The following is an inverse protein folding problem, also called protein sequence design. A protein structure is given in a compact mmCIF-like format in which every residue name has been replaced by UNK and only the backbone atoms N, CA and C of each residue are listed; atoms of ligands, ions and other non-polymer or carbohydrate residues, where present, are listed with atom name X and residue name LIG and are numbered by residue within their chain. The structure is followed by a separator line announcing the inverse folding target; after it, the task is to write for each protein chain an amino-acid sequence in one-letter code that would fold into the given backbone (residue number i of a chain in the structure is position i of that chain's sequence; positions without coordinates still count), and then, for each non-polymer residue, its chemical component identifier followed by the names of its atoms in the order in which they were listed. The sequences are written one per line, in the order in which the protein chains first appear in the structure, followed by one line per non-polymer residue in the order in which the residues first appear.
data_IF_905627040447
#
_entry.id   IF_905627040447
#
_cell.length_a   1.000
_cell.length_b   1.000
_cell.length_c   1.000
_cell.angle_alpha   90.00
_cell.angle_beta   90.00
_cell.angle_gamma   90.00
#
_symmetry.space_group_name_H-M   'P 1'
#
loop_
_entity.id
_entity.type
_entity.pdbx_description
1 polymer ?
#
# COMPACT_ATOMS: atom_id res chain seq x y z
N UNK A 1 11.08 -1.21 11.69
CA UNK A 1 9.56 -1.55 11.46
C UNK A 1 9.44 -2.25 10.25
N UNK A 2 8.41 -3.65 10.09
CA UNK A 2 8.53 -4.21 9.04
C UNK A 2 6.82 -4.20 8.91
N UNK A 3 6.37 -4.19 7.46
CA UNK A 3 5.40 -4.72 7.32
C UNK A 3 5.45 -5.90 6.81
N UNK A 4 4.81 -7.00 6.85
CA UNK A 4 4.86 -8.33 6.34
C UNK A 4 4.29 -8.39 5.02
N UNK A 5 4.39 -9.32 4.34
CA UNK A 5 4.28 -9.87 2.59
C UNK A 5 3.43 -10.78 3.26
N UNK A 6 1.93 -11.19 3.19
CA UNK A 6 1.34 -12.58 3.26
C UNK A 6 1.59 -13.45 2.42
N UNK A 7 1.53 -14.52 2.71
CA UNK A 7 1.69 -15.44 1.84
C UNK A 7 0.07 -15.98 1.64
N UNK A 8 -0.19 -15.53 0.29
CA UNK A 8 -1.81 -15.45 -0.15
C UNK A 8 -1.54 -16.44 -1.68
N UNK A 9 -2.92 -16.51 -2.54
CA UNK A 9 -3.21 -16.74 -3.61
C UNK A 9 -3.72 -15.74 -4.37
N UNK A 10 -4.44 -14.82 -3.94
CA UNK A 10 -4.78 -13.90 -4.03
C UNK A 10 -4.45 -13.48 -5.53
N UNK A 11 -5.65 -12.88 -6.34
CA UNK A 11 -5.59 -12.57 -7.62
C UNK A 11 -5.54 -10.72 -7.75
N UNK A 12 -5.12 -9.94 -8.30
CA UNK A 12 -5.19 -8.56 -8.24
C UNK A 12 -6.91 -7.99 -7.94
N UNK A 13 -7.89 -8.34 -8.88
CA UNK A 13 -9.17 -8.40 -9.08
C UNK A 13 -9.88 -8.55 -7.53
N UNK A 14 -9.26 -9.76 -6.56
CA UNK A 14 -9.49 -10.56 -5.38
C UNK A 14 -9.06 -9.53 -4.10
N UNK A 15 -7.63 -9.20 -4.13
CA UNK A 15 -7.42 -7.98 -3.71
C UNK A 15 -8.20 -6.11 -3.71
N UNK A 16 -8.14 -5.73 -5.14
CA UNK A 16 -9.26 -5.18 -5.20
C UNK A 16 -10.65 -5.23 -4.43
N UNK A 17 -11.24 -6.37 -4.59
CA UNK A 17 -12.46 -6.43 -3.24
C UNK A 17 -11.90 -5.79 -1.88
N UNK A 18 -10.78 -6.57 -1.06
CA UNK A 18 -10.40 -6.47 -0.60
C UNK A 18 -9.77 -4.91 -0.13
N UNK A 19 -9.42 -4.36 -0.87
CA UNK A 19 -8.94 -2.53 -0.98
C UNK A 19 -10.36 -2.29 -0.66
N UNK A 20 -11.63 -1.79 -1.26
CA UNK A 20 -12.93 -1.66 -1.00
C UNK A 20 -13.04 -1.54 -0.12
N UNK A 21 -13.54 -2.68 0.86
CA UNK A 21 -13.60 -3.00 2.77
C UNK A 21 -12.61 -2.31 3.45
N UNK A 22 -11.30 -2.63 3.21
CA UNK A 22 -10.52 -1.50 4.07
C UNK A 22 -11.01 0.01 3.71
N UNK A 23 -10.83 0.59 2.41
CA UNK A 23 -11.18 1.93 2.45
C UNK A 23 -12.49 2.04 2.81
N UNK A 24 -13.32 1.68 2.65
CA UNK A 24 -14.83 1.97 3.73
C UNK A 24 -14.72 2.08 5.13
N UNK A 25 -13.65 1.38 5.76
CA UNK A 25 -13.45 1.08 6.97
C UNK A 25 -12.96 2.33 7.87
N UNK A 26 -11.85 2.32 6.75
CA UNK A 26 -11.02 3.77 7.14
C UNK A 26 -11.88 5.08 6.97
N UNK A 27 -12.74 5.28 6.33
CA UNK A 27 -13.60 6.17 6.01
C UNK A 27 -14.53 6.28 7.03
N UNK A 28 -15.61 5.47 7.58
CA UNK A 28 -15.80 5.33 9.07
C UNK A 28 -15.34 4.97 10.13
N UNK A 29 -14.15 4.78 10.20
CA UNK A 29 -12.96 5.28 11.50
C UNK A 29 -12.70 6.54 11.54
N UNK A 30 -12.70 7.58 10.19
CA UNK A 30 -12.39 9.21 10.17
C UNK A 30 -13.33 9.74 10.55
N UNK A 31 -14.42 9.49 10.13
CA UNK A 31 -16.10 10.61 10.16
C UNK A 31 -16.27 9.64 11.56
N UNK A 32 -16.45 8.96 12.17
CA UNK A 32 -16.85 8.75 13.47
C UNK A 32 -15.84 9.35 14.56
N UNK A 33 -14.60 9.60 14.07
CA UNK A 33 -13.84 10.11 14.85
C UNK A 33 -12.88 8.97 15.99
N UNK A 34 -12.97 7.73 15.33
CA UNK A 34 -12.40 6.61 16.01
C UNK A 34 -10.82 6.65 15.72
N UNK A 35 -10.50 7.14 17.18
CA UNK A 35 -9.10 7.26 16.62
C UNK A 35 -7.44 5.82 17.24
N UNK A 36 -8.40 4.90 17.71
CA UNK A 36 -7.77 3.61 17.61
C UNK A 36 -8.47 2.92 16.47
N UNK A 37 -9.33 2.99 15.72
CA UNK A 37 -10.14 2.22 14.53
C UNK A 37 -8.98 2.64 13.91
N UNK A 38 -9.39 4.43 13.49
CA UNK A 38 -8.45 4.70 12.17
C UNK A 38 -7.14 4.41 11.99
N UNK A 39 -6.00 4.75 12.69
CA UNK A 39 -4.88 3.88 12.89
C UNK A 39 -4.17 2.32 12.31
N UNK A 40 -5.65 1.40 12.90
CA UNK A 40 -5.76 -0.03 11.60
C UNK A 40 -5.66 -0.16 11.30
N UNK A 41 -7.08 0.65 10.42
CA UNK A 41 -7.69 0.18 9.00
C UNK A 41 -6.91 1.11 7.99
N UNK A 42 -5.98 2.14 8.47
CA UNK A 42 -4.69 2.88 7.64
C UNK A 42 -3.44 2.03 7.41
N UNK A 43 -3.12 1.11 8.09
CA UNK A 43 -2.24 0.16 8.12
C UNK A 43 -2.53 -0.94 7.40
N UNK A 44 -4.35 -1.47 7.87
CA UNK A 44 -4.94 -2.72 6.75
C UNK A 44 -5.00 -2.25 5.05
N UNK A 45 -5.21 -0.98 4.99
CA UNK A 45 -5.34 -0.37 3.24
C UNK A 45 -3.78 -0.37 2.92
N UNK A 46 -2.30 0.08 3.71
CA UNK A 46 -1.04 -0.40 3.50
C UNK A 46 -0.96 -1.57 3.56
N UNK A 47 -1.41 -2.57 4.02
CA UNK A 47 -1.29 -3.77 3.90
C UNK A 47 -1.26 -4.97 2.53
N UNK A 48 -2.85 -4.01 2.50
CA UNK A 48 -3.61 -4.47 1.14
C UNK A 48 -2.56 -4.33 -0.32
N UNK A 49 -2.45 -2.60 -0.27
CA UNK A 49 -1.43 -2.29 -1.49
C UNK A 49 -0.34 -2.65 -1.76
N UNK A 50 0.20 -3.27 -0.30
CA UNK A 50 1.43 -3.71 -0.56
C UNK A 50 1.72 -5.33 -0.74
N UNK A 51 0.42 -5.91 -0.76
CA UNK A 51 -0.06 -7.25 -1.12
C UNK A 51 -0.22 -6.98 -2.85
N UNK A 52 -0.92 -6.14 -3.38
CA UNK A 52 -1.10 -6.20 -4.61
C UNK A 52 0.43 -5.47 -5.08
N UNK A 53 1.34 -4.75 -5.02
CA UNK A 53 2.66 -4.61 -5.51
C UNK A 53 3.19 -5.81 -5.55
N UNK A 54 3.28 -6.84 -4.47
CA UNK A 54 3.79 -8.16 -4.62
C UNK A 54 3.40 -9.02 -5.34
N UNK A 55 2.09 -8.65 -6.01
CA UNK A 55 1.11 -9.60 -6.59
C UNK A 55 1.89 -9.06 -8.14
N UNK A 56 1.89 -8.01 -8.77
CA UNK A 56 2.14 -7.76 -10.14
C UNK A 56 3.94 -8.00 -9.99
N UNK A 57 4.88 -7.98 -8.97
CA UNK A 57 6.28 -8.55 -8.86
C UNK A 57 5.83 -9.77 -9.44
N UNK A 58 5.09 -10.44 -8.85
CA UNK A 58 5.09 -12.04 -8.86
C UNK A 58 4.43 -12.21 -10.29
N UNK A 59 3.51 -11.59 -10.96
CA UNK A 59 2.84 -12.27 -11.94
C UNK A 59 2.93 -11.25 -13.13
N UNK A 60 3.48 -10.29 -12.99
CA UNK A 60 3.68 -9.57 -14.41
C UNK A 60 5.43 -9.21 -14.69
N UNK A 61 6.43 -9.66 -13.38
CA UNK A 61 7.85 -9.94 -13.87
C UNK A 61 8.31 -7.95 -13.54
N UNK A 62 7.32 -7.10 -12.90
CA UNK A 62 7.33 -5.98 -12.70
C UNK A 62 8.88 -5.50 -11.60
N UNK A 63 9.43 -4.35 -12.28
CA UNK A 63 10.88 -4.08 -11.39
C UNK A 63 9.93 -3.02 -10.62
N UNK A 64 10.01 -3.38 -9.21
CA UNK A 64 9.28 -2.33 -8.65
C UNK A 64 10.33 -1.13 -8.20
N UNK A 65 11.16 -1.08 -8.00
CA UNK A 65 12.15 -0.14 -7.81
C UNK A 65 12.13 0.81 -9.22
N UNK A 66 12.35 0.45 -10.46
CA UNK A 66 12.17 1.28 -11.57
C UNK A 66 10.82 1.82 -11.45
N UNK A 67 9.64 1.31 -10.97
CA UNK A 67 8.22 1.64 -10.89
C UNK A 67 8.33 3.06 -9.73
N UNK A 68 8.59 2.95 -8.64
CA UNK A 68 8.87 3.67 -7.29
C UNK A 68 9.94 5.06 -7.79
N UNK A 69 10.83 4.74 -8.76
CA UNK A 69 11.65 5.99 -9.08
C UNK A 69 10.64 6.69 -10.06
N UNK A 70 10.29 5.84 -10.53
CA UNK A 70 8.94 7.04 -11.86
C UNK A 70 8.09 7.31 -11.16
N UNK A 71 7.50 7.29 -10.36
CA UNK A 71 6.54 7.59 -8.84
C UNK A 71 7.02 9.01 -8.39
N UNK A 72 8.04 8.56 -7.73
CA UNK A 72 8.98 9.85 -7.04
C UNK A 72 9.34 10.79 -8.26
N UNK A 73 9.43 10.81 -9.03
CA UNK A 73 9.88 11.43 -9.92
C UNK A 73 8.46 12.46 -10.72
N UNK A 74 7.29 11.86 -10.83
CA UNK A 74 6.60 12.52 -11.06
C UNK A 74 5.97 13.43 -9.46
N UNK A 75 5.95 12.86 -8.42
CA UNK A 75 5.56 13.87 -7.31
C UNK A 75 6.55 14.76 -7.59
N UNK A 76 7.66 15.21 -7.76
CA UNK A 76 8.62 16.09 -8.16
C UNK A 76 8.04 17.35 -9.14
N UNK A 77 7.48 16.66 -9.97
CA UNK A 77 7.26 17.29 -11.34
C UNK A 77 6.05 17.90 -10.85
N UNK A 78 5.05 17.77 -9.60
CA UNK A 78 3.87 18.05 -9.09
C UNK A 78 4.32 18.94 -8.59
N UNK A 79 6.04 19.34 -7.77
CA UNK A 79 5.75 20.70 -6.98
C UNK A 79 5.91 19.90 -5.45
N UNK A 80 6.01 18.56 -5.49
CA UNK A 80 5.99 18.16 -3.76
C UNK A 80 7.50 18.22 -3.33
N UNK A 81 7.36 18.48 -2.09
CA UNK A 81 8.40 18.55 -1.72
C UNK A 81 8.97 17.53 -0.92
N UNK A 82 9.92 16.93 -0.79
CA UNK A 82 10.92 15.91 -0.37
C UNK A 82 10.79 16.30 1.25
N UNK A 83 9.90 15.44 2.13
CA UNK A 83 10.63 15.70 3.44
C UNK A 83 10.99 14.52 4.16
N UNK A 84 10.66 13.04 4.09
CA UNK A 84 10.92 11.92 5.04
C UNK A 84 10.83 11.19 4.02
N UNK A 85 11.54 10.06 4.05
CA UNK A 85 11.48 8.85 3.63
C UNK A 85 10.94 7.54 4.32
N UNK A 86 10.17 6.12 4.26
CA UNK A 86 10.08 5.23 4.50
C UNK A 86 10.93 3.73 3.71
N UNK A 87 11.03 2.94 4.16
CA UNK A 87 12.50 2.24 3.73
C UNK A 87 11.54 0.98 3.88
N UNK A 88 10.95 0.05 2.97
CA UNK A 88 10.12 -1.50 3.31
C UNK A 88 11.45 -2.13 2.44
N UNK A 89 12.00 -2.92 3.46
CA UNK A 89 12.05 -4.34 2.84
C UNK A 89 12.21 -5.10 2.74
N UNK A 90 12.12 -6.07 1.32
CA UNK A 90 11.40 -7.35 0.67
C UNK A 90 12.86 -8.23 1.34
N UNK A 91 12.70 -9.11 2.27
CA UNK A 91 13.65 -10.04 2.46
C UNK A 91 13.21 -11.76 1.88
N UNK A 92 13.79 -11.92 0.40
CA UNK A 92 13.52 -13.03 0.00
C UNK A 92 14.12 -14.13 0.77
#
# INVERSE_FOLDING_TARGET
MHLMILDKEETLPEELLKLQEEFKEVKEAIINGDKQNTTEEILDNMQVLIGMLYTKVKTENMDLEKEINKHNRKLLKRRWEFKSKINFYINS
#
